data_IF_312121244484
#
_entry.id   IF_312121244484
#
_cell.length_a   1.000
_cell.length_b   1.000
_cell.length_c   1.000
_cell.angle_alpha   90.00
_cell.angle_beta   90.00
_cell.angle_gamma   90.00
#
_symmetry.space_group_name_H-M   'P 1'
#
loop_
_entity.id
_entity.type
_entity.pdbx_description
1 polymer ?
#
# COMPACT_ATOMS: atom_id res chain seq x y z
N UNK A 1 2.91 7.24 12.60
CA UNK A 1 2.09 5.54 12.25
C UNK A 1 1.45 5.17 11.01
N UNK A 2 1.45 4.57 9.56
CA UNK A 2 0.72 4.59 8.68
C UNK A 2 0.75 3.60 8.28
N UNK A 3 -0.52 2.76 7.19
CA UNK A 3 0.42 1.64 6.22
C UNK A 3 0.38 2.33 5.27
N UNK A 4 0.64 1.91 4.18
CA UNK A 4 1.08 2.14 3.00
C UNK A 4 0.23 1.05 1.59
N UNK A 5 -0.54 1.60 0.83
CA UNK A 5 -1.33 0.86 -0.16
C UNK A 5 -0.31 0.98 -1.53
N UNK A 6 0.00 0.06 -2.40
CA UNK A 6 0.51 0.49 -3.90
C UNK A 6 0.02 1.83 -4.76
N UNK A 7 -1.44 1.45 -4.79
CA UNK A 7 -1.81 2.79 -5.18
C UNK A 7 -0.95 4.05 -4.74
N UNK A 8 -0.65 4.55 -3.87
CA UNK A 8 -0.50 5.97 -3.30
C UNK A 8 1.40 5.97 -4.07
N UNK A 9 2.24 4.65 -3.74
CA UNK A 9 3.40 4.44 -4.09
C UNK A 9 3.62 4.84 -6.00
N UNK A 10 2.33 3.94 -6.58
CA UNK A 10 2.71 4.51 -7.94
C UNK A 10 2.85 5.51 -8.26
N UNK A 11 1.47 6.29 -7.64
CA UNK A 11 1.03 7.36 -7.71
C UNK A 11 2.16 8.61 -7.84
N UNK A 12 3.43 8.47 -7.17
CA UNK A 12 4.59 8.91 -6.67
C UNK A 12 5.31 8.41 -7.41
N UNK A 13 5.54 7.28 -7.69
CA UNK A 13 6.69 7.16 -8.73
C UNK A 13 6.01 7.07 -10.05
N UNK A 14 5.25 7.52 -10.57
CA UNK A 14 4.91 7.27 -12.23
C UNK A 14 4.68 8.81 -12.32
N UNK A 15 4.81 9.81 -11.40
CA UNK A 15 4.64 11.25 -11.33
C UNK A 15 3.21 11.97 -11.81
N UNK A 16 2.08 10.99 -11.27
CA UNK A 16 0.91 11.31 -11.21
C UNK A 16 0.28 12.63 -10.61
N UNK A 17 -0.81 13.17 -11.17
CA UNK A 17 -1.01 14.25 -10.68
C UNK A 17 -1.45 14.90 -9.63
N UNK A 18 -1.32 13.63 -8.81
CA UNK A 18 -1.17 14.00 -7.35
C UNK A 18 -0.06 13.42 -6.03
N UNK A 19 0.81 13.04 -7.20
CA UNK A 19 2.16 12.38 -6.92
C UNK A 19 2.91 13.13 -5.57
N UNK A 20 2.85 14.67 -6.16
CA UNK A 20 3.06 15.18 -4.04
C UNK A 20 2.93 15.58 -3.13
N UNK A 21 1.34 15.22 -3.55
CA UNK A 21 0.26 14.79 -2.10
C UNK A 21 0.78 13.43 -0.88
N UNK A 22 0.91 12.61 -1.81
CA UNK A 22 1.06 11.10 -1.20
C UNK A 22 2.58 11.27 -1.12
N UNK A 23 3.68 11.90 -1.65
CA UNK A 23 4.46 11.94 -1.60
C UNK A 23 5.04 12.96 0.16
N UNK A 24 4.62 13.55 0.09
CA UNK A 24 4.63 14.71 1.42
C UNK A 24 4.09 13.82 2.99
N UNK A 25 2.59 13.20 2.56
CA UNK A 25 2.21 12.23 3.63
C UNK A 25 3.10 10.97 3.85
N UNK A 26 3.96 10.63 2.81
CA UNK A 26 4.74 9.51 3.16
C UNK A 26 6.35 10.17 3.92
N UNK A 27 6.26 11.25 3.19
CA UNK A 27 7.67 11.90 4.44
C UNK A 27 7.32 12.39 5.44
N UNK A 28 6.15 12.81 5.79
CA UNK A 28 5.72 13.16 7.39
C UNK A 28 5.43 12.14 8.19
N UNK A 29 5.42 10.78 7.74
CA UNK A 29 4.70 9.91 8.45
C UNK A 29 6.39 9.50 9.33
N UNK A 30 6.32 9.07 10.99
CA UNK A 30 7.19 8.39 11.40
C UNK A 30 7.38 6.84 11.25
N UNK A 31 6.20 6.10 10.86
CA UNK A 31 6.71 4.93 11.02
C UNK A 31 5.79 4.95 9.90
N UNK A 32 6.14 4.03 8.38
CA UNK A 32 5.60 3.57 7.40
C UNK A 32 5.66 1.64 6.99
N UNK A 33 4.65 1.18 6.92
CA UNK A 33 4.20 0.07 6.86
C UNK A 33 4.26 -0.13 5.45
N UNK A 34 4.67 -1.55 4.83
CA UNK A 34 3.82 -2.07 3.39
C UNK A 34 3.83 -3.52 3.83
N UNK A 35 2.60 -4.07 3.44
CA UNK A 35 2.64 -5.50 3.44
C UNK A 35 3.76 -6.00 2.57
N UNK A 36 4.08 -7.54 2.97
CA UNK A 36 5.00 -8.05 1.84
C UNK A 36 4.10 -8.76 0.59
N UNK A 37 2.76 -9.01 0.92
CA UNK A 37 2.17 -9.11 0.11
C UNK A 37 1.48 -7.83 -1.12
N UNK A 38 1.49 -6.75 -0.74
CA UNK A 38 1.33 -5.70 -1.29
C UNK A 38 2.79 -5.29 -2.02
N UNK A 39 3.63 -5.97 -1.74
CA UNK A 39 5.20 -5.21 -1.93
C UNK A 39 5.15 -5.90 -3.46
N UNK A 40 4.60 -7.31 -3.57
CA UNK A 40 4.63 -7.47 -4.61
C UNK A 40 3.96 -7.10 -5.69
N UNK A 41 2.46 -6.93 -5.01
CA UNK A 41 1.36 -6.09 -6.24
C UNK A 41 1.71 -4.88 -6.84
N UNK A 42 2.72 -4.23 -6.17
CA UNK A 42 3.74 -2.95 -6.74
C UNK A 42 4.66 -3.32 -7.66
N UNK A 43 5.36 -4.36 -7.10
CA UNK A 43 6.60 -4.70 -8.05
C UNK A 43 5.72 -5.03 -8.97
N UNK A 44 5.11 -5.88 -9.26
CA UNK A 44 4.08 -6.76 -10.61
C UNK A 44 3.68 -5.02 -11.55
N UNK A 45 3.27 -4.39 -10.82
CA UNK A 45 2.64 -3.18 -11.86
C UNK A 45 3.95 -2.40 -12.30
N UNK A 46 4.97 -1.82 -11.39
CA UNK A 46 6.09 -1.42 -11.76
C UNK A 46 7.18 -2.02 -13.21
N UNK A 47 7.14 -3.61 -12.84
CA UNK A 47 7.91 -4.55 -13.71
C UNK A 47 6.71 -4.32 -15.36
N UNK A 48 5.59 -4.37 -14.92
CA UNK A 48 4.71 -4.08 -16.30
C UNK A 48 4.85 -2.90 -17.14
N UNK A 49 5.20 -1.30 -16.53
CA UNK A 49 5.68 -0.45 -16.93
C UNK A 49 6.38 -0.16 -17.33
N UNK A 50 7.87 -0.86 -17.12
CA UNK A 50 9.10 -0.16 -16.76
C UNK A 50 10.31 -1.03 -16.68
N UNK A 51 9.54 -2.69 -16.33
CA UNK A 51 10.60 -3.96 -16.77
C UNK A 51 11.47 -3.26 -15.83
N UNK A 52 12.96 -3.98 -15.64
CA UNK A 52 13.71 -3.84 -14.79
C UNK A 52 14.30 -2.71 -13.72
N UNK A 53 13.75 -1.40 -14.92
CA UNK A 53 13.70 0.33 -14.08
C UNK A 53 12.77 0.15 -12.74
N UNK A 54 11.23 -0.74 -13.56
CA UNK A 54 10.60 -0.83 -12.17
C UNK A 54 10.74 -1.25 -10.47
N UNK A 55 11.37 -2.69 -10.83
CA UNK A 55 12.06 -3.18 -9.64
C UNK A 55 12.96 -2.08 -9.26
N UNK A 56 13.77 -1.54 -9.50
CA UNK A 56 14.70 -1.01 -9.34
C UNK A 56 14.17 0.47 -8.57
N UNK A 57 13.52 1.33 -9.08
CA UNK A 57 12.61 2.17 -8.67
C UNK A 57 11.97 1.74 -7.24
N UNK A 58 11.39 0.43 -7.34
CA UNK A 58 10.52 -0.07 -5.98
C UNK A 58 11.09 0.22 -5.28
N UNK A 59 12.72 -0.80 -5.24
CA UNK A 59 13.74 -0.93 -4.35
C UNK A 59 14.33 0.33 -3.07
N UNK A 60 14.42 1.47 -4.35
CA UNK A 60 14.92 2.73 -3.98
C UNK A 60 13.72 3.73 -3.37
N UNK A 61 12.80 3.18 -3.53
CA UNK A 61 11.78 4.12 -2.76
C UNK A 61 11.76 3.45 -1.08
N UNK A 62 11.61 2.28 -1.42
CA UNK A 62 11.57 1.47 -0.26
C UNK A 62 12.39 2.02 0.88
N UNK A 63 14.05 1.79 0.11
CA UNK A 63 15.02 2.33 1.01
C UNK A 63 15.36 3.62 1.60
N UNK A 64 14.60 4.82 0.94
CA UNK A 64 14.70 5.87 0.87
C UNK A 64 14.01 6.49 1.83
N UNK A 65 12.78 5.60 1.43
CA UNK A 65 11.38 6.16 1.94
C UNK A 65 11.25 5.35 3.85
N UNK A 66 12.11 4.79 4.37
CA UNK A 66 12.35 4.23 5.27
C UNK A 66 10.68 2.84 5.66
N UNK A 67 10.41 2.45 4.47
CA UNK A 67 8.98 2.14 4.67
C UNK A 67 9.88 0.54 5.18
N UNK A 68 8.65 0.10 6.06
CA UNK A 68 9.04 -1.23 6.64
C UNK A 68 8.28 -2.33 5.82
N UNK A 69 8.85 -3.32 5.42
CA UNK A 69 7.98 -4.08 4.95
C UNK A 69 7.97 -5.45 6.02
N UNK A 70 6.53 -5.65 6.38
CA UNK A 70 5.69 -6.24 7.27
C UNK A 70 5.07 -7.88 6.19
N UNK A 71 5.82 -8.89 7.27
CA UNK A 71 5.37 -10.31 6.65
C UNK A 71 3.92 -10.03 7.01
N UNK A 72 3.61 -10.54 5.29
CA UNK A 72 2.01 -11.59 5.96
C UNK A 72 1.63 -12.70 6.91
N UNK A 73 1.14 -12.55 7.67
CA UNK A 73 0.45 -13.34 9.04
C UNK A 73 -0.52 -14.52 8.59
N UNK A 74 -0.88 -15.30 9.59
CA UNK A 74 -1.87 -16.33 9.33
C UNK A 74 -2.99 -15.25 9.62
N UNK A 75 -3.05 -14.48 10.54
CA UNK A 75 -4.19 -13.17 11.35
C UNK A 75 -4.21 -13.03 10.10
N UNK A 76 -3.48 -12.09 9.44
CA UNK A 76 -3.42 -10.90 8.27
C UNK A 76 -3.91 -11.53 6.93
N UNK A 77 -3.59 -12.89 6.89
CA UNK A 77 -4.93 -13.71 5.77
C UNK A 77 -6.19 -13.49 5.85
N UNK A 78 -6.49 -14.12 7.10
CA UNK A 78 -7.79 -13.88 7.60
C UNK A 78 -8.56 -12.69 7.54
N UNK A 79 -7.77 -11.80 8.19
CA UNK A 79 -8.30 -10.36 7.58
C UNK A 79 -8.79 -9.90 6.59
N UNK A 80 -7.46 -10.40 5.90
CA UNK A 80 -7.75 -10.09 4.36
C UNK A 80 -9.59 -10.75 3.30
N UNK A 81 -8.89 -12.15 3.78
CA UNK A 81 -10.15 -13.04 3.24
C UNK A 81 -11.72 -11.98 4.20
N UNK A 82 -11.74 -11.59 5.08
CA UNK A 82 -13.20 -11.15 5.82
C UNK A 82 -13.16 -10.19 4.88
N UNK A 83 -12.32 -9.09 4.54
CA UNK A 83 -12.25 -7.97 4.22
C UNK A 83 -13.02 -8.15 2.54
N UNK A 84 -12.03 -9.23 1.65
CA UNK A 84 -12.33 -9.35 0.24
C UNK A 84 -13.86 -10.03 0.13
N UNK A 85 -14.55 -10.54 1.34
CA UNK A 85 -15.51 -11.30 1.61
C UNK A 85 -16.76 -10.19 1.80
N UNK A 86 -16.46 -8.92 2.75
CA UNK A 86 -17.46 -8.26 2.46
C UNK A 86 -17.82 -7.15 2.10
N UNK A 87 -16.52 -6.39 1.16
CA UNK A 87 -16.21 -5.49 1.13
C UNK A 87 -16.23 -5.52 -0.72
N UNK A 88 -17.35 -5.99 -1.59
CA UNK A 88 -16.70 -6.34 -3.02
C UNK A 88 -16.31 -5.47 -4.05
N UNK A 89 -15.92 -4.20 -3.47
CA UNK A 89 -15.47 -2.41 -4.03
C UNK A 89 -13.96 -3.02 -4.18
N UNK A 90 -13.64 -3.88 -3.19
CA UNK A 90 -12.33 -4.43 -2.79
C UNK A 90 -12.02 -5.39 -3.81
N UNK A 91 -10.19 -5.13 -4.73
CA UNK A 91 -9.69 -6.55 -5.36
C UNK A 91 -8.91 -6.91 -4.44
N UNK A 92 -8.38 -8.59 -4.88
CA UNK A 92 -7.60 -9.15 -3.96
C UNK A 92 -6.51 -8.29 -3.36
N UNK A 93 -5.62 -7.81 -4.10
CA UNK A 93 -4.75 -7.23 -4.19
C UNK A 93 -4.81 -6.28 -2.76
N UNK A 94 -6.02 -4.98 -2.70
CA UNK A 94 -6.05 -4.26 -1.90
C UNK A 94 -6.48 -4.74 -0.32
N UNK A 95 -7.08 -5.97 -0.18
CA UNK A 95 -7.51 -7.00 0.90
C UNK A 95 -5.86 -7.19 1.93
N UNK A 96 -4.84 -7.09 1.41
CA UNK A 96 -3.86 -6.98 2.28
C UNK A 96 -3.13 -6.00 2.62
N UNK A 97 -3.56 -4.87 2.18
CA UNK A 97 -3.46 -3.02 2.67
C UNK A 97 -4.44 -3.01 3.68
N UNK A 98 -5.44 -3.59 3.55
CA UNK A 98 -6.54 -3.30 4.52
C UNK A 98 -6.20 -4.33 5.74
N UNK A 99 -5.61 -5.44 5.53
CA UNK A 99 -5.63 -6.25 6.68
C UNK A 99 -4.33 -6.01 7.32
N UNK A 100 -3.25 -5.00 6.85
CA UNK A 100 -2.29 -5.08 7.73
C UNK A 100 -2.62 -3.54 8.52
N UNK A 101 -3.17 -2.34 7.71
CA UNK A 101 -3.73 -1.08 8.53
C UNK A 101 -4.88 -1.97 9.66
N UNK A 102 -5.71 -2.88 9.59
CA UNK A 102 -6.29 -3.51 10.65
C UNK A 102 -5.68 -3.62 11.77
N UNK A 103 -4.68 -4.93 11.22
CA UNK A 103 -4.13 -5.77 12.19
C UNK A 103 -2.82 -4.59 13.15
N UNK A 104 -2.44 -3.48 12.56
CA UNK A 104 -1.64 -2.42 13.42
C UNK A 104 -2.39 -1.47 13.85
N UNK A 105 -3.69 -1.20 13.83
CA UNK A 105 -4.34 -0.28 14.04
C UNK A 105 -4.08 0.74 14.04
N UNK A 106 -3.69 1.14 12.32
CA UNK A 106 -2.99 2.35 12.09
C UNK A 106 -3.79 2.69 10.74
N UNK A 107 -4.38 4.20 10.12
CA UNK A 107 -4.70 4.62 8.70
C UNK A 107 -3.93 4.22 7.91
N UNK A 108 -4.44 4.08 6.66
CA UNK A 108 -4.31 3.46 5.54
C UNK A 108 -3.79 5.06 4.43
N UNK A 109 -2.23 5.02 3.81
CA UNK A 109 -2.44 5.60 2.99
C UNK A 109 -3.18 5.30 1.83
N UNK A 110 -3.96 5.95 0.48
CA UNK A 110 -4.40 4.72 -0.29
C UNK A 110 -4.84 6.27 -1.39
N UNK A 111 -4.76 5.71 -2.77
CA UNK A 111 -5.29 6.73 -3.86
C UNK A 111 -6.54 6.05 -4.33
N UNK A 112 -7.70 6.98 -4.72
CA UNK A 112 -8.96 6.02 -5.71
C UNK A 112 -10.42 6.39 -4.22
N UNK A 113 -11.61 5.67 -4.24
CA UNK A 113 -12.29 5.42 -3.61
C UNK A 113 -12.35 4.41 -2.97
N UNK A 114 -11.89 3.58 -3.31
CA UNK A 114 -12.17 1.62 -2.82
C UNK A 114 -12.15 1.60 -1.48
N UNK A 115 -10.90 2.06 -0.89
CA UNK A 115 -10.87 2.08 0.57
C UNK A 115 -12.04 3.01 1.79
N UNK A 116 -12.15 4.11 0.68
CA UNK A 116 -13.12 5.22 1.33
C UNK A 116 -14.39 4.43 1.78
N UNK A 117 -14.72 3.46 1.16
CA UNK A 117 -16.36 2.38 1.09
C UNK A 117 -15.63 1.60 2.61
N UNK A 118 -14.70 1.35 2.96
CA UNK A 118 -14.86 0.47 4.06
C UNK A 118 -14.68 1.18 5.04
N UNK A 119 -14.46 0.47 6.70
CA UNK A 119 -14.12 1.17 7.52
C UNK A 119 -12.74 1.15 8.00
N UNK A 120 -11.33 1.20 6.99
CA UNK A 120 -10.22 1.60 7.54
C UNK A 120 -10.42 3.28 7.35
N UNK A 121 -9.41 3.42 8.62
CA UNK A 121 -9.11 5.06 8.31
C UNK A 121 -8.54 5.45 7.52
N UNK A 122 -8.74 6.52 6.67
CA UNK A 122 -7.79 7.26 5.40
C UNK A 122 -6.78 8.11 6.59
N UNK A 123 -4.94 7.68 6.15
CA UNK A 123 -4.41 8.53 6.59
C UNK A 123 -4.07 9.96 5.83
#
# INVERSE_FOLDING_TARGET
MIAVDPSAIVSILLQEEDASFYAKALMEADEKFLSAASCGVLNGVMWRRLAERGTAIVDQIVAEGAISIVPLSAHQAILARNAYNRYPVLNFGDAFSYALAKDLDVPLLFKGEDFAQTDIARA
#
